data_IF_369989714372
#
_entry.id   IF_369989714372
#
_cell.length_a   1.000
_cell.length_b   1.000
_cell.length_c   1.000
_cell.angle_alpha   90.00
_cell.angle_beta   90.00
_cell.angle_gamma   90.00
#
_symmetry.space_group_name_H-M   'P 1'
#
loop_
_entity.id
_entity.type
_entity.pdbx_description
1 polymer ?
#
# COMPACT_ATOMS: atom_id res chain seq x y z
N UNK A 1 20.66 -25.96 4.58
CA UNK A 1 21.52 -25.02 3.81
C UNK A 1 21.13 -25.74 2.14
N UNK A 2 20.77 -26.78 1.93
CA UNK A 2 20.30 -27.20 0.67
C UNK A 2 18.68 -26.58 0.62
N UNK A 3 17.63 -26.98 1.64
CA UNK A 3 16.72 -26.74 1.78
C UNK A 3 15.93 -24.92 1.44
N UNK A 4 16.87 -24.30 1.64
CA UNK A 4 17.19 -22.92 1.80
C UNK A 4 17.48 -22.47 0.23
N UNK A 5 17.82 -23.25 -0.37
CA UNK A 5 18.49 -22.92 -1.67
C UNK A 5 17.62 -22.95 -2.34
N UNK A 6 16.42 -24.04 -2.40
CA UNK A 6 15.65 -24.44 -3.43
C UNK A 6 14.64 -23.55 -2.69
N UNK A 7 14.06 -23.37 -1.76
CA UNK A 7 13.11 -22.22 -1.30
C UNK A 7 13.60 -21.41 -2.52
N UNK A 8 14.76 -20.51 -2.20
CA UNK A 8 15.06 -18.85 -3.00
C UNK A 8 14.83 -19.58 -4.50
N UNK A 9 14.89 -20.72 -5.09
CA UNK A 9 14.70 -20.84 -6.08
C UNK A 9 13.28 -20.84 -6.75
N UNK A 10 12.31 -21.21 -5.61
CA UNK A 10 10.86 -21.38 -6.11
C UNK A 10 10.41 -19.50 -5.81
N UNK A 11 10.86 -18.74 -4.69
CA UNK A 11 10.52 -17.93 -4.83
C UNK A 11 10.80 -16.64 -6.27
N UNK A 12 11.97 -17.37 -6.86
CA UNK A 12 12.37 -16.54 -8.28
C UNK A 12 11.54 -17.05 -9.06
N UNK A 13 11.09 -17.71 -9.42
CA UNK A 13 10.30 -18.60 -10.69
C UNK A 13 8.95 -18.10 -10.37
N UNK A 14 8.05 -17.51 -8.76
CA UNK A 14 6.76 -17.02 -8.80
C UNK A 14 7.21 -15.87 -9.20
N UNK A 15 8.20 -15.15 -8.65
CA UNK A 15 8.74 -13.62 -8.93
C UNK A 15 8.54 -13.74 -10.39
N UNK A 16 9.38 -14.26 -11.77
CA UNK A 16 9.14 -14.29 -12.84
C UNK A 16 8.46 -14.48 -13.43
N UNK A 17 7.01 -15.32 -12.88
CA UNK A 17 6.11 -16.01 -13.76
C UNK A 17 5.24 -14.06 -13.33
N UNK A 18 5.31 -13.35 -12.16
CA UNK A 18 4.73 -12.61 -11.90
C UNK A 18 4.65 -11.36 -12.74
N UNK A 19 6.37 -11.14 -13.06
CA UNK A 19 6.82 -10.01 -13.88
C UNK A 19 6.70 -10.02 -15.17
N UNK A 20 6.30 -11.71 -15.89
CA UNK A 20 6.12 -11.85 -17.31
C UNK A 20 4.59 -11.36 -17.26
N UNK A 21 3.92 -11.31 -16.60
CA UNK A 21 1.96 -11.31 -16.56
C UNK A 21 2.30 -9.53 -16.47
N UNK A 22 3.25 -8.92 -15.25
CA UNK A 22 3.11 -7.24 -15.66
C UNK A 22 3.39 -7.16 -16.92
N UNK A 23 4.44 -7.54 -17.74
CA UNK A 23 5.38 -7.38 -18.88
C UNK A 23 4.38 -7.57 -19.89
N UNK A 24 3.22 -8.09 -19.76
CA UNK A 24 2.50 -8.45 -20.76
C UNK A 24 0.77 -7.78 -21.15
N UNK A 25 0.82 -6.81 -19.53
CA UNK A 25 -0.17 -5.90 -19.34
C UNK A 25 -0.35 -5.03 -20.29
N UNK A 26 0.55 -3.91 -21.01
CA UNK A 26 0.41 -3.44 -22.15
C UNK A 26 0.05 -3.56 -23.48
N UNK A 27 0.34 -4.73 -23.39
CA UNK A 27 -0.54 -5.69 -24.98
C UNK A 27 -2.28 -5.37 -24.86
N UNK A 28 -2.67 -5.67 -23.94
CA UNK A 28 -3.99 -5.54 -23.84
C UNK A 28 -5.00 -4.67 -23.53
N UNK A 29 -4.03 -3.39 -23.05
CA UNK A 29 -4.81 -1.99 -23.07
C UNK A 29 -4.68 -1.48 -23.97
N UNK A 30 -4.85 -2.10 -25.01
CA UNK A 30 -5.11 -1.06 -26.72
C UNK A 30 -6.45 -0.23 -26.21
N UNK A 31 -6.43 0.81 -26.31
CA UNK A 31 -7.69 2.00 -26.24
C UNK A 31 -8.59 1.57 -27.76
N UNK A 32 -10.02 0.96 -27.57
CA UNK A 32 -10.95 0.28 -27.75
C UNK A 32 -11.14 1.68 -29.11
N UNK A 33 -11.45 1.23 -30.60
CA UNK A 33 -11.34 2.56 -31.33
C UNK A 33 -12.70 3.12 -30.79
N UNK A 34 -12.40 4.26 -30.71
CA UNK A 34 -13.35 5.68 -30.93
C UNK A 34 -14.65 5.36 -31.59
N UNK A 35 -15.48 4.89 -31.06
CA UNK A 35 -16.47 4.62 -32.02
C UNK A 35 -17.08 5.67 -32.68
N UNK A 36 -17.95 6.11 -33.83
CA UNK A 36 -18.30 7.05 -34.52
C UNK A 36 -19.57 8.10 -33.43
N UNK A 37 -18.71 9.14 -33.22
CA UNK A 37 -19.31 10.19 -32.37
C UNK A 37 -20.83 10.26 -33.18
N UNK A 38 -21.98 9.96 -32.95
CA UNK A 38 -23.50 9.92 -33.35
C UNK A 38 -23.52 11.77 -33.05
N UNK A 39 -24.01 12.12 -34.29
CA UNK A 39 -24.27 14.21 -33.84
C UNK A 39 -25.78 13.66 -32.82
N UNK A 40 -25.11 14.43 -31.89
CA UNK A 40 -26.52 14.67 -30.55
C UNK A 40 -27.42 15.47 -31.11
N UNK A 41 -28.73 15.12 -31.05
CA UNK A 41 -29.62 16.03 -31.40
C UNK A 41 -29.85 16.54 -30.56
N UNK A 42 -29.81 17.92 -31.66
CA UNK A 42 -30.14 19.20 -31.15
C UNK A 42 -31.28 19.70 -30.06
N UNK A 43 -32.60 19.07 -29.80
CA UNK A 43 -33.37 19.18 -29.25
C UNK A 43 -32.96 19.26 -27.75
N UNK A 44 -32.00 18.67 -27.54
CA UNK A 44 -31.16 18.23 -26.28
C UNK A 44 -30.74 19.31 -25.10
N UNK A 45 -30.85 20.04 -25.90
CA UNK A 45 -29.92 22.20 -25.57
C UNK A 45 -30.09 23.01 -24.51
N UNK A 46 -31.28 22.17 -23.76
CA UNK A 46 -31.76 23.06 -22.38
C UNK A 46 -32.33 21.77 -20.78
N UNK A 47 -31.36 21.06 -21.04
CA UNK A 47 -31.44 20.63 -19.57
C UNK A 47 -29.35 20.76 -18.74
N UNK A 48 -29.48 22.06 -19.06
CA UNK A 48 -28.20 22.30 -17.61
C UNK A 48 -28.12 21.43 -17.12
N UNK A 49 -26.83 20.65 -17.52
CA UNK A 49 -26.16 19.35 -16.67
C UNK A 49 -26.47 19.25 -14.99
N UNK A 50 -27.86 18.65 -14.87
CA UNK A 50 -28.51 18.48 -13.16
C UNK A 50 -27.32 17.93 -12.59
N UNK A 51 -27.32 19.20 -11.30
CA UNK A 51 -25.83 19.38 -10.87
C UNK A 51 -26.11 18.29 -9.56
N UNK A 52 -26.24 17.01 -9.67
CA UNK A 52 -25.76 16.05 -8.62
C UNK A 52 -25.68 16.45 -7.34
N UNK A 53 -26.30 16.14 -6.20
CA UNK A 53 -25.33 16.26 -4.97
C UNK A 53 -24.52 14.89 -4.76
N UNK A 54 -23.47 14.41 -4.30
CA UNK A 54 -22.17 13.71 -4.49
C UNK A 54 -22.21 12.88 -3.24
N UNK A 55 -22.78 14.04 -2.05
CA UNK A 55 -22.19 13.64 -0.74
C UNK A 55 -22.77 12.48 0.13
N UNK A 56 -23.50 11.45 -0.71
CA UNK A 56 -23.77 9.94 0.06
C UNK A 56 -23.38 9.17 -0.25
N UNK A 57 -23.07 9.57 -1.66
CA UNK A 57 -22.09 8.29 -2.58
C UNK A 57 -20.44 8.55 -2.29
N UNK A 58 -20.22 10.08 -1.89
CA UNK A 58 -19.09 9.90 -1.59
C UNK A 58 -19.06 9.55 0.48
N UNK A 59 -19.73 9.46 0.95
CA UNK A 59 -19.79 9.01 2.34
C UNK A 59 -19.79 7.84 2.79
N UNK A 60 -20.75 6.94 1.41
CA UNK A 60 -20.51 5.77 1.29
C UNK A 60 -19.59 4.88 1.09
N UNK A 61 -18.63 5.76 0.00
CA UNK A 61 -17.14 5.18 -0.12
C UNK A 61 -16.02 5.10 1.02
N UNK A 62 -16.52 6.04 1.62
CA UNK A 62 -15.37 6.44 2.81
C UNK A 62 -15.54 5.27 3.86
N UNK A 63 -17.05 5.48 4.63
CA UNK A 63 -17.75 3.74 5.13
C UNK A 63 -17.50 2.46 4.58
N UNK A 64 -17.49 2.27 3.16
CA UNK A 64 -16.94 1.72 2.71
C UNK A 64 -15.41 0.97 2.97
N UNK A 65 -14.80 2.12 3.34
CA UNK A 65 -13.24 1.76 3.82
C UNK A 65 -13.38 1.66 5.11
N UNK A 66 -13.60 2.66 5.70
CA UNK A 66 -13.06 2.57 7.06
C UNK A 66 -13.88 1.45 8.48
N UNK A 67 -14.83 0.67 7.83
CA UNK A 67 -15.19 -0.38 8.52
C UNK A 67 -14.80 -1.16 8.35
N UNK A 68 -14.07 -2.33 6.78
CA UNK A 68 -13.26 -3.32 6.56
C UNK A 68 -11.86 -2.90 7.20
N UNK A 69 -11.27 -1.33 7.36
CA UNK A 69 -9.91 -1.01 7.80
C UNK A 69 -10.18 -1.56 9.43
N UNK A 70 -11.18 -1.07 10.11
CA UNK A 70 -11.03 -1.24 11.36
C UNK A 70 -11.03 -2.63 11.99
N UNK A 71 -11.96 -3.67 10.90
CA UNK A 71 -11.36 -5.26 11.35
C UNK A 71 -10.40 -5.79 10.75
N UNK A 72 -9.30 -5.39 9.89
CA UNK A 72 -8.25 -5.73 9.91
C UNK A 72 -7.40 -5.45 10.47
N UNK A 73 -7.36 -3.91 11.15
CA UNK A 73 -6.66 -3.45 11.93
C UNK A 73 -6.87 -4.08 13.39
N UNK A 74 -8.11 -4.32 13.80
CA UNK A 74 -8.15 -5.75 15.51
C UNK A 74 -7.36 -6.67 14.96
N UNK A 75 -7.56 -6.99 13.35
CA UNK A 75 -7.09 -9.11 13.62
C UNK A 75 -5.66 -8.93 13.45
N UNK A 76 -5.03 -7.72 12.64
CA UNK A 76 -3.39 -7.70 12.57
C UNK A 76 -2.79 -7.33 14.00
N UNK A 77 -3.54 -6.09 15.13
CA UNK A 77 -3.35 -6.24 16.82
C UNK A 77 -3.64 -7.66 17.48
N UNK A 78 -4.65 -8.71 16.92
CA UNK A 78 -4.39 -9.74 17.55
C UNK A 78 -3.90 -10.49 17.34
N UNK A 79 -2.96 -10.52 16.04
CA UNK A 79 -1.77 -11.29 15.08
C UNK A 79 -0.57 -10.93 15.65
N UNK A 80 -0.39 -9.84 15.90
CA UNK A 80 0.98 -9.50 16.65
C UNK A 80 1.57 -10.00 17.66
N UNK A 81 0.66 -10.45 18.65
CA UNK A 81 0.91 -11.34 19.99
C UNK A 81 1.10 -12.64 19.89
N UNK A 82 0.57 -13.24 18.93
CA UNK A 82 0.42 -14.73 18.30
C UNK A 82 1.35 -15.30 18.01
N UNK A 83 2.43 -14.58 17.81
CA UNK A 83 4.03 -15.27 18.26
C UNK A 83 4.57 -14.29 18.70
N UNK A 84 5.35 -15.17 20.25
CA UNK A 84 6.09 -14.72 21.19
C UNK A 84 8.16 -15.16 20.83
N UNK A 85 8.89 -14.45 20.58
CA UNK A 85 10.20 -14.82 20.34
C UNK A 85 10.52 -15.33 21.66
N UNK A 86 11.08 -16.97 21.01
CA UNK A 86 11.48 -17.92 22.34
C UNK A 86 12.94 -17.90 22.49
N UNK A 87 13.71 -17.64 23.51
CA UNK A 87 15.24 -17.64 23.18
C UNK A 87 16.13 -18.98 22.84
N UNK A 88 15.34 -20.06 22.92
CA UNK A 88 15.53 -21.06 22.17
C UNK A 88 15.46 -21.17 20.73
N UNK A 89 14.88 -20.12 19.92
CA UNK A 89 14.71 -20.32 18.60
C UNK A 89 15.96 -19.93 17.73
N UNK A 90 15.92 -20.56 16.80
CA UNK A 90 17.10 -20.15 16.12
C UNK A 90 16.83 -18.92 14.97
N UNK A 91 17.92 -17.92 15.09
CA UNK A 91 18.34 -16.73 14.36
C UNK A 91 17.25 -17.04 13.26
N UNK A 92 17.39 -17.33 12.21
CA UNK A 92 16.03 -17.30 11.20
C UNK A 92 14.38 -16.85 11.62
N UNK A 93 14.29 -17.58 12.54
CA UNK A 93 12.93 -18.00 13.09
C UNK A 93 12.89 -16.48 13.83
N UNK A 94 13.30 -16.59 14.84
CA UNK A 94 13.47 -14.96 15.55
C UNK A 94 13.77 -13.85 14.84
N UNK A 95 14.50 -13.69 13.70
CA UNK A 95 14.26 -12.56 12.77
C UNK A 95 12.76 -12.72 11.43
N UNK A 96 12.08 -13.92 11.61
CA UNK A 96 11.17 -14.17 11.16
C UNK A 96 10.06 -13.79 12.13
N UNK A 97 9.64 -13.81 13.23
CA UNK A 97 9.30 -13.78 14.80
C UNK A 97 8.96 -12.12 14.51
N UNK A 98 10.08 -11.30 14.71
CA UNK A 98 10.42 -10.02 14.70
C UNK A 98 9.31 -9.07 13.51
N UNK A 99 10.20 -10.21 12.25
CA UNK A 99 9.86 -9.08 10.95
C UNK A 99 7.71 -9.12 11.28
N UNK A 100 7.66 -10.20 11.58
CA UNK A 100 5.93 -10.50 11.55
C UNK A 100 5.21 -9.55 12.79
N UNK A 101 5.80 -9.20 13.33
CA UNK A 101 5.36 -8.23 14.94
C UNK A 101 5.67 -6.54 14.49
N UNK A 102 6.25 -6.84 13.56
CA UNK A 102 6.51 -5.37 12.89
C UNK A 102 5.38 -5.20 11.53
N UNK A 103 4.93 -5.96 10.80
CA UNK A 103 4.10 -6.06 9.90
C UNK A 103 2.54 -6.29 10.11
N UNK A 104 2.77 -6.73 11.56
CA UNK A 104 1.59 -6.30 12.15
C UNK A 104 0.81 -5.53 12.90
N UNK A 105 2.13 -4.65 13.38
CA UNK A 105 2.16 -3.09 14.27
C UNK A 105 2.12 -2.57 12.50
N UNK A 106 2.49 -2.68 11.75
CA UNK A 106 2.56 -2.25 10.38
C UNK A 106 0.91 -1.68 9.91
N UNK A 107 0.48 -2.82 9.75
CA UNK A 107 -1.24 -3.31 9.40
C UNK A 107 -2.00 -2.49 10.32
N UNK A 108 -1.99 -2.72 11.30
CA UNK A 108 -2.69 -1.97 12.82
C UNK A 108 -2.23 -0.12 12.15
N UNK A 109 -1.27 0.05 12.50
CA UNK A 109 -1.09 1.71 12.11
C UNK A 109 -1.98 2.06 10.93
N UNK A 110 -1.39 1.69 9.48
CA UNK A 110 -1.86 1.80 8.51
C UNK A 110 -3.73 1.70 8.26
N UNK A 111 -4.05 1.01 8.77
CA UNK A 111 -6.00 0.93 9.09
C UNK A 111 -6.51 1.59 10.09
N UNK A 112 -5.75 1.94 10.89
CA UNK A 112 -6.18 3.46 11.65
C UNK A 112 -6.23 4.28 11.25
N UNK A 113 -5.28 4.98 10.46
CA UNK A 113 -4.67 5.95 9.75
C UNK A 113 -6.07 6.00 8.53
N UNK A 114 -6.43 5.07 7.85
CA UNK A 114 -7.48 4.67 6.95
C UNK A 114 -8.71 5.45 7.84
N UNK A 115 -9.48 4.89 8.99
CA UNK A 115 -10.04 4.73 9.81
C UNK A 115 -10.10 6.81 10.00
N UNK A 116 -9.09 7.17 10.86
CA UNK A 116 -9.15 8.34 11.17
C UNK A 116 -9.76 9.31 9.88
N UNK A 117 -8.68 9.02 8.43
CA UNK A 117 -9.07 10.14 7.35
C UNK A 117 -10.52 9.93 6.59
N UNK A 118 -10.83 8.41 6.87
CA UNK A 118 -12.45 8.80 6.26
C UNK A 118 -13.26 9.26 7.69
N UNK A 119 -12.88 9.16 9.04
CA UNK A 119 -13.97 9.61 9.77
C UNK A 119 -14.08 11.33 9.61
N UNK A 120 -12.57 11.85 9.22
CA UNK A 120 -12.51 13.05 9.03
C UNK A 120 -12.82 13.49 7.71
N UNK A 121 -13.68 12.67 6.78
CA UNK A 121 -13.46 13.02 5.29
C UNK A 121 -15.22 13.27 5.32
N UNK A 122 -16.04 12.25 6.30
CA UNK A 122 -17.28 12.21 6.37
C UNK A 122 -18.04 13.14 7.26
N UNK A 123 -16.94 13.65 8.64
CA UNK A 123 -17.24 14.83 8.74
C UNK A 123 -17.70 16.02 7.96
N UNK A 124 -16.21 16.44 7.45
CA UNK A 124 -16.19 17.38 6.38
C UNK A 124 -16.91 17.72 5.46
N UNK A 125 -17.31 16.11 4.78
CA UNK A 125 -18.52 16.15 4.53
C UNK A 125 -20.20 16.83 4.54
N UNK A 126 -20.21 16.21 5.81
CA UNK A 126 -21.11 16.69 6.69
C UNK A 126 -21.60 18.19 7.16
N UNK A 127 -20.63 18.94 7.43
CA UNK A 127 -20.56 20.35 7.08
C UNK A 127 -20.09 21.27 6.48
N UNK A 128 -19.63 20.61 5.20
CA UNK A 128 -19.64 21.51 3.57
C UNK A 128 -20.95 22.25 3.34
N UNK A 129 -20.81 23.64 3.01
CA UNK A 129 -21.99 24.23 2.52
C UNK A 129 -21.95 23.17 0.82
N UNK A 130 -23.08 23.21 0.77
CA UNK A 130 -23.77 22.47 -0.50
C UNK A 130 -23.28 23.16 -2.12
N UNK A 131 -22.03 23.02 -2.67
CA UNK A 131 -21.58 24.08 -3.17
C UNK A 131 -20.54 23.88 -4.31
N UNK A 132 -20.43 22.67 -4.57
CA UNK A 132 -19.49 21.91 -5.91
C UNK A 132 -20.20 20.90 -6.59
N UNK A 133 -20.86 21.57 -7.43
CA UNK A 133 -21.47 21.37 -8.54
C UNK A 133 -20.71 20.52 -9.88
N UNK A 134 -20.02 19.30 -9.54
CA UNK A 134 -19.63 18.24 -10.25
C UNK A 134 -20.49 17.61 -11.04
N UNK A 135 -19.57 17.16 -12.20
CA UNK A 135 -20.71 16.24 -13.31
C UNK A 135 -20.12 14.88 -12.84
N UNK A 136 -19.31 14.12 -12.23
CA UNK A 136 -18.73 13.24 -11.60
C UNK A 136 -18.36 13.49 -10.38
N UNK A 137 -18.60 12.12 -9.57
CA UNK A 137 -17.89 11.91 -8.02
C UNK A 137 -16.32 11.82 -7.84
N UNK A 138 -15.99 11.12 -8.66
CA UNK A 138 -14.29 11.13 -8.71
C UNK A 138 -13.80 13.06 -9.21
N UNK A 139 -14.73 13.71 -9.68
CA UNK A 139 -14.20 15.12 -9.60
C UNK A 139 -14.46 16.00 -8.45
N UNK A 140 -15.86 15.47 -7.40
CA UNK A 140 -16.00 16.02 -6.72
C UNK A 140 -14.95 15.49 -5.92
N UNK A 141 -14.30 14.40 -5.22
CA UNK A 141 -13.25 14.15 -4.72
C UNK A 141 -12.26 14.34 -4.71
N UNK A 142 -11.84 14.69 -6.02
CA UNK A 142 -10.36 15.07 -6.25
C UNK A 142 -10.79 16.92 -6.17
N UNK A 143 -11.43 17.31 -5.73
CA UNK A 143 -11.68 19.23 -5.26
C UNK A 143 -11.62 19.10 -3.92
N UNK A 144 -12.54 18.75 -3.21
CA UNK A 144 -12.38 19.09 -2.22
C UNK A 144 -12.00 17.95 -0.74
N UNK A 145 -11.48 16.65 -1.24
CA UNK A 145 -11.55 15.83 -0.25
C UNK A 145 -10.51 14.79 -0.57
N UNK A 146 -9.28 15.56 -1.51
CA UNK A 146 -8.08 14.81 -2.19
C UNK A 146 -7.31 13.92 -1.59
N UNK A 147 -7.16 14.89 -0.22
CA UNK A 147 -5.83 14.08 0.44
C UNK A 147 -6.43 13.59 1.59
N UNK A 148 -8.01 13.30 1.80
CA UNK A 148 -8.33 12.42 3.07
C UNK A 148 -8.82 10.71 2.16
N UNK A 149 -8.86 11.11 0.71
CA UNK A 149 -9.41 9.94 -0.44
C UNK A 149 -8.12 9.56 -0.66
N UNK A 150 -6.89 9.96 -0.77
CA UNK A 150 -5.65 9.61 -1.32
C UNK A 150 -5.23 8.57 -0.13
N UNK A 151 -5.00 9.68 1.13
CA UNK A 151 -4.88 8.96 2.51
C UNK A 151 -5.99 7.92 2.69
N UNK A 152 -6.80 7.65 2.98
CA UNK A 152 -7.70 6.48 2.90
C UNK A 152 -7.15 5.09 2.67
N UNK A 153 -7.69 5.27 0.83
CA UNK A 153 -6.97 4.60 -0.50
C UNK A 153 -5.85 3.85 0.07
N UNK A 154 -4.53 4.96 0.09
CA UNK A 154 -3.20 4.34 -0.16
C UNK A 154 -2.94 3.74 1.07
N UNK A 155 -3.44 3.93 2.55
CA UNK A 155 -3.10 2.81 3.65
C UNK A 155 -3.92 2.16 3.69
N UNK A 156 -4.83 1.94 3.36
CA UNK A 156 -5.99 0.71 3.42
C UNK A 156 -5.50 -0.38 2.64
N UNK A 157 -4.93 0.51 1.24
CA UNK A 157 -4.62 -1.09 0.47
C UNK A 157 -2.89 -1.10 1.05
N UNK A 158 -1.90 -0.54 1.37
CA UNK A 158 -0.54 -0.78 2.05
C UNK A 158 -0.89 -1.80 3.69
N UNK A 159 -1.65 -1.13 4.48
CA UNK A 159 -2.31 -1.95 5.27
C UNK A 159 -2.92 -3.82 5.22
N UNK A 160 -3.45 -3.78 4.29
CA UNK A 160 -4.42 -4.74 3.60
C UNK A 160 -2.83 -5.74 3.37
N UNK A 161 -2.21 -5.33 2.64
CA UNK A 161 -0.73 -5.51 1.98
C UNK A 161 -0.11 -6.51 2.98
N UNK A 162 0.35 -5.61 3.74
CA UNK A 162 1.15 -6.19 5.48
C UNK A 162 0.37 -7.40 5.94
N UNK A 163 -1.21 -7.01 6.43
CA UNK A 163 -1.54 -7.92 6.98
C UNK A 163 -1.21 -9.35 6.37
N UNK A 164 -2.21 -9.32 5.09
CA UNK A 164 -1.18 -10.30 4.08
C UNK A 164 0.20 -11.38 4.23
N UNK A 165 0.76 -10.37 4.38
CA UNK A 165 2.38 -10.83 4.56
C UNK A 165 2.42 -11.87 6.08
N UNK A 166 2.12 -10.83 6.90
CA UNK A 166 1.85 -10.84 8.05
C UNK A 166 1.51 -12.33 8.27
N UNK A 167 0.11 -12.42 7.79
CA UNK A 167 -0.73 -13.93 8.08
C UNK A 167 0.47 -15.21 7.27
N UNK A 168 1.47 -14.85 5.98
CA UNK A 168 2.00 -15.65 5.36
C UNK A 168 3.07 -16.06 6.10
N UNK A 169 4.29 -15.28 7.11
CA UNK A 169 4.37 -15.37 7.94
C UNK A 169 4.65 -16.17 8.92
N UNK A 170 3.03 -16.19 9.74
CA UNK A 170 2.74 -16.76 10.67
C UNK A 170 2.58 -18.59 10.18
N UNK A 171 1.63 -18.53 8.52
CA UNK A 171 1.23 -20.00 8.48
C UNK A 171 2.71 -20.46 8.07
N UNK A 172 4.09 -19.87 7.85
CA UNK A 172 5.07 -20.57 7.92
C UNK A 172 5.92 -20.95 9.30
N UNK A 173 5.61 -19.95 10.24
CA UNK A 173 6.37 -20.65 11.32
C UNK A 173 5.34 -21.51 11.96
N UNK A 174 4.15 -21.79 11.83
CA UNK A 174 3.00 -22.62 12.86
C UNK A 174 2.62 -23.73 12.49
N UNK A 175 3.27 -23.78 10.79
CA UNK A 175 2.66 -25.38 10.00
C UNK A 175 4.20 -26.13 10.07
N UNK A 176 4.57 -27.12 11.32
CA UNK A 176 5.52 -27.98 11.28
C UNK A 176 5.52 -28.70 9.87
N UNK A 177 4.52 -29.52 9.57
CA UNK A 177 4.71 -29.89 8.05
C UNK A 177 4.85 -28.69 6.87
N UNK A 178 5.77 -29.24 6.21
CA UNK A 178 6.57 -28.61 5.04
C UNK A 178 5.77 -28.54 4.09
N UNK A 179 4.97 -29.35 3.48
CA UNK A 179 4.11 -29.34 2.08
C UNK A 179 2.75 -28.61 2.59
N UNK A 180 2.46 -28.44 3.95
CA UNK A 180 0.91 -27.72 4.27
C UNK A 180 1.65 -26.08 4.42
N UNK A 181 2.40 -26.29 4.97
CA UNK A 181 3.63 -24.87 5.05
C UNK A 181 3.47 -24.16 3.10
N UNK A 182 4.41 -24.47 2.70
CA UNK A 182 4.32 -24.56 1.03
C UNK A 182 3.30 -24.14 0.39
N UNK A 183 1.97 -25.26 0.66
CA UNK A 183 0.57 -25.03 0.41
C UNK A 183 0.01 -23.26 0.03
N UNK A 184 0.07 -23.79 1.46
CA UNK A 184 -0.66 -22.16 2.15
C UNK A 184 0.48 -21.13 1.59
N UNK A 185 1.50 -20.80 1.61
CA UNK A 185 2.71 -20.02 1.42
C UNK A 185 2.10 -19.30 0.03
N UNK A 186 2.28 -20.38 -1.20
CA UNK A 186 1.81 -20.30 -2.39
C UNK A 186 0.76 -19.56 -2.46
N UNK A 187 -0.86 -19.80 -1.35
CA UNK A 187 -1.73 -19.67 -2.06
C UNK A 187 -1.94 -17.86 -1.65
N UNK A 188 -1.08 -17.71 -0.52
CA UNK A 188 -1.08 -15.99 -0.15
C UNK A 188 -0.17 -15.22 -0.71
N UNK A 189 0.91 -15.84 -1.27
CA UNK A 189 2.08 -15.01 -2.33
C UNK A 189 0.97 -14.72 -3.62
N UNK A 190 0.01 -15.97 -4.05
CA UNK A 190 -0.78 -15.41 -5.15
C UNK A 190 -1.96 -14.07 -4.48
N UNK A 191 -2.68 -14.19 -3.77
CA UNK A 191 -3.34 -13.39 -3.31
C UNK A 191 -2.81 -11.70 -3.11
N UNK A 192 -1.50 -11.97 -2.71
CA UNK A 192 -0.58 -11.03 -2.69
C UNK A 192 -0.74 -10.20 -3.83
N UNK A 193 -0.20 -10.99 -5.17
CA UNK A 193 0.28 -10.67 -6.25
C UNK A 193 -0.92 -9.84 -7.29
N UNK A 194 -2.18 -10.70 -6.79
CA UNK A 194 -3.54 -10.15 -7.20
C UNK A 194 -3.86 -9.36 -6.50
N UNK A 195 -3.67 -8.73 -5.40
CA UNK A 195 -4.00 -7.44 -4.47
C UNK A 195 -3.07 -6.23 -5.48
N UNK A 196 -1.66 -6.34 -5.83
CA UNK A 196 -0.87 -5.59 -6.17
C UNK A 196 -1.04 -5.74 -7.65
N UNK A 197 -1.94 -6.39 -8.52
CA UNK A 197 -2.24 -5.90 -9.78
C UNK A 197 -3.32 -5.23 -9.80
N UNK A 198 -4.77 -5.27 -8.72
CA UNK A 198 -5.41 -4.61 -8.63
C UNK A 198 -5.03 -3.48 -8.15
N UNK A 199 -4.50 -2.69 -7.33
CA UNK A 199 -3.67 -1.70 -6.81
C UNK A 199 -3.09 -1.10 -8.03
N UNK A 200 -2.42 -1.75 -9.03
CA UNK A 200 -1.63 -1.50 -10.39
C UNK A 200 -2.96 -0.52 -10.73
N UNK A 201 -3.86 -1.32 -11.32
CA UNK A 201 -5.06 -0.75 -11.83
C UNK A 201 -5.83 -0.02 -11.16
N UNK A 202 -5.76 0.34 -10.35
CA UNK A 202 -6.40 1.27 -9.52
C UNK A 202 -5.40 2.94 -9.68
N UNK A 203 -4.60 2.88 -10.09
CA UNK A 203 -3.60 3.62 -10.37
C UNK A 203 -2.84 3.78 -9.23
N UNK A 204 -2.45 3.20 -8.18
CA UNK A 204 -1.68 3.38 -6.82
C UNK A 204 -0.18 3.65 -7.96
N UNK A 205 0.15 2.83 -8.17
CA UNK A 205 1.51 2.74 -8.89
C UNK A 205 1.96 2.97 -10.22
N UNK A 206 0.95 3.55 -11.22
CA UNK A 206 1.39 4.20 -12.28
C UNK A 206 2.26 5.67 -12.34
N UNK A 207 2.75 6.22 -13.54
CA UNK A 207 3.63 7.11 -13.49
C UNK A 207 2.95 8.10 -12.85
N UNK A 208 3.10 8.81 -11.83
CA UNK A 208 2.62 9.78 -11.15
C UNK A 208 1.89 9.30 -10.01
N UNK A 209 1.38 8.46 -9.50
CA UNK A 209 0.48 7.66 -8.69
C UNK A 209 0.34 7.99 -7.27
N UNK A 210 -0.93 7.50 -6.96
CA UNK A 210 -1.77 7.94 -5.76
C UNK A 210 -0.52 7.69 -4.60
N UNK A 211 0.17 6.92 -4.33
CA UNK A 211 1.77 6.98 -3.32
C UNK A 211 2.49 8.07 -3.67
N UNK A 212 3.15 8.63 -5.15
CA UNK A 212 4.19 8.86 -5.42
C UNK A 212 2.92 10.65 -4.37
N UNK A 213 1.82 11.18 -4.92
CA UNK A 213 0.97 12.11 -4.29
C UNK A 213 1.06 12.41 -3.49
N UNK A 214 0.72 11.46 -2.73
CA UNK A 214 0.56 10.66 -1.13
C UNK A 214 2.44 11.55 -0.48
N UNK A 215 3.33 10.70 -1.02
CA UNK A 215 4.07 11.46 -0.50
C UNK A 215 4.43 12.50 -0.65
N UNK A 216 3.91 12.81 -1.94
CA UNK A 216 4.44 14.26 -1.63
C UNK A 216 3.80 15.65 -0.93
N UNK A 217 2.38 15.11 -0.80
CA UNK A 217 1.80 15.76 0.11
C UNK A 217 1.94 15.95 1.74
N UNK A 218 2.51 14.62 1.92
CA UNK A 218 3.34 14.45 3.24
C UNK A 218 4.28 15.56 3.27
N UNK A 219 5.07 15.32 2.39
CA UNK A 219 6.48 16.58 2.12
C UNK A 219 6.22 17.61 2.73
N UNK A 220 5.10 17.65 2.14
CA UNK A 220 4.96 19.51 1.76
C UNK A 220 4.42 19.84 3.05
N UNK A 221 3.50 18.88 3.70
CA UNK A 221 2.69 19.02 5.10
C UNK A 221 3.71 19.00 6.43
N UNK A 222 4.95 17.90 6.06
CA UNK A 222 5.90 17.56 6.85
C UNK A 222 6.49 18.93 6.92
N UNK A 223 6.55 19.93 6.06
CA UNK A 223 7.26 21.59 6.39
C UNK A 223 6.54 22.08 7.22
N UNK A 224 5.05 21.85 7.60
CA UNK A 224 4.61 22.46 8.77
C UNK A 224 4.14 21.72 9.66
N UNK A 225 4.48 20.86 10.04
CA UNK A 225 4.11 19.88 11.22
C UNK A 225 5.34 19.56 11.71
N UNK A 226 5.11 18.83 13.10
CA UNK A 226 6.25 18.72 14.07
C UNK A 226 7.11 17.30 13.57
N UNK A 227 8.17 17.38 13.80
CA UNK A 227 9.49 16.55 13.10
C UNK A 227 8.92 14.61 13.33
N UNK A 228 8.03 14.57 14.50
CA UNK A 228 8.05 13.48 14.63
C UNK A 228 6.98 12.59 14.11
N UNK A 229 6.08 13.67 12.91
CA UNK A 229 4.98 12.55 12.39
C UNK A 229 5.48 12.16 11.53
N UNK A 230 7.07 13.42 11.04
CA UNK A 230 7.51 12.61 9.83
C UNK A 230 8.27 11.27 9.71
N UNK A 231 8.89 11.15 10.92
CA UNK A 231 9.38 10.26 11.15
C UNK A 231 8.95 9.06 11.09
N UNK A 232 7.50 9.20 11.74
CA UNK A 232 7.08 8.04 12.34
C UNK A 232 6.30 7.43 10.93
N UNK A 233 5.78 8.00 9.33
CA UNK A 233 5.26 8.02 8.19
C UNK A 233 6.17 7.44 7.61
N UNK A 234 7.78 7.98 7.69
CA UNK A 234 9.13 7.86 6.98
C UNK A 234 9.68 6.62 7.32
N UNK A 235 9.53 5.87 8.91
CA UNK A 235 10.14 4.59 9.08
C UNK A 235 9.24 3.61 8.79
N UNK A 236 7.94 3.58 8.34
CA UNK A 236 6.86 2.87 8.04
C UNK A 236 6.75 2.45 6.49
N UNK A 237 7.35 3.97 5.49
CA UNK A 237 7.58 3.66 4.23
C UNK A 237 8.58 3.26 4.10
N UNK A 238 9.99 3.63 4.84
CA UNK A 238 10.79 2.74 4.39
C UNK A 238 10.90 1.80 4.55
N UNK A 239 10.48 1.01 6.06
CA UNK A 239 10.57 -1.01 5.82
C UNK A 239 9.01 -1.25 5.15
N UNK A 240 8.30 -0.59 4.86
CA UNK A 240 7.44 -1.14 2.86
C UNK A 240 8.43 -1.60 2.06
N UNK A 241 9.30 -0.03 2.04
CA UNK A 241 10.25 -0.42 0.75
C UNK A 241 11.28 -1.39 1.07
N UNK A 242 11.64 -1.32 2.29
CA UNK A 242 13.05 -2.47 2.86
C UNK A 242 12.34 -3.36 2.56
N UNK A 243 11.12 -3.97 2.65
CA UNK A 243 10.45 -5.39 2.31
C UNK A 243 10.44 -5.77 1.20
N UNK A 244 10.28 -4.65 0.05
CA UNK A 244 9.90 -4.33 -1.20
C UNK A 244 10.82 -5.00 -1.80
N UNK A 245 12.09 -4.23 -1.70
CA UNK A 245 13.52 -4.23 -2.02
C UNK A 245 14.69 -5.32 -1.27
N UNK A 246 14.09 -6.02 -0.84
CA UNK A 246 14.28 -7.66 -0.03
C UNK A 246 13.89 -8.42 -0.82
N UNK A 247 12.91 -8.27 -1.38
CA UNK A 247 11.86 -9.36 -1.97
C UNK A 247 12.61 -9.34 -3.45
N UNK A 248 12.15 -7.96 -4.14
CA UNK A 248 12.43 -8.06 -5.31
C UNK A 248 13.96 -7.81 -5.81
N UNK A 249 14.86 -7.07 -4.93
CA UNK A 249 16.02 -7.36 -5.25
C UNK A 249 15.61 -5.97 -6.48
N UNK A 250 15.43 -4.55 -5.98
CA UNK A 250 15.54 -3.74 -6.95
C UNK A 250 16.63 -2.73 -6.66
N UNK A 251 18.04 -3.03 -6.13
CA UNK A 251 18.82 -2.75 -5.58
C UNK A 251 19.44 -1.89 -6.49
N UNK A 252 19.67 -1.54 -7.72
CA UNK A 252 20.56 -0.89 -8.50
C UNK A 252 19.37 0.55 -8.31
N UNK A 253 18.26 0.55 -8.98
CA UNK A 253 17.47 1.84 -9.18
C UNK A 253 17.71 2.63 -8.20
N UNK A 254 16.94 2.10 -7.20
CA UNK A 254 16.56 2.65 -5.48
C UNK A 254 17.62 2.96 -5.01
N UNK A 255 19.37 2.70 -4.41
CA UNK A 255 20.60 2.97 -4.06
C UNK A 255 20.39 4.26 -4.82
N UNK A 256 20.02 4.78 -6.10
CA UNK A 256 21.03 5.95 -6.79
C UNK A 256 19.88 7.27 -6.38
N UNK A 257 18.49 6.63 -5.76
CA UNK A 257 17.26 7.82 -5.42
C UNK A 257 17.50 7.89 -4.56
N UNK A 258 17.68 7.26 -3.11
CA UNK A 258 17.96 7.30 -1.79
C UNK A 258 19.35 8.17 -1.46
N UNK A 259 20.56 7.84 -2.66
CA UNK A 259 21.90 8.84 -2.03
C UNK A 259 21.30 10.30 -2.40
N UNK A 260 20.70 10.14 -3.48
CA UNK A 260 20.23 11.97 -3.96
C UNK A 260 19.22 12.52 -3.16
N UNK A 261 18.44 11.77 -2.25
CA UNK A 261 17.69 12.29 -1.27
C UNK A 261 18.64 12.60 0.33
N UNK A 262 19.46 13.70 0.39
CA UNK A 262 19.85 14.36 1.09
C UNK A 262 19.01 14.62 2.01
N UNK A 263 18.58 14.58 2.82
CA UNK A 263 18.06 15.68 3.73
C UNK A 263 18.83 16.22 4.44
N UNK A 264 18.69 17.95 3.92
CA UNK A 264 19.72 18.76 5.18
C UNK A 264 20.14 18.63 6.45
N UNK A 265 19.33 17.54 6.65
CA UNK A 265 19.68 17.81 8.60
C UNK A 265 20.88 16.74 8.94
N UNK A 266 21.14 15.49 8.11
CA UNK A 266 22.33 14.64 8.57
C UNK A 266 23.73 15.44 7.63
N UNK A 267 24.69 15.71 7.92
CA UNK A 267 25.19 16.21 7.64
C UNK A 267 26.78 15.34 7.33
N UNK A 268 26.32 14.12 8.08
CA UNK A 268 27.61 13.25 7.99
C UNK A 268 27.12 11.57 7.09
N UNK A 269 27.86 11.41 5.65
CA UNK A 269 27.40 10.29 5.66
C UNK A 269 27.56 9.14 6.16
N UNK A 270 26.68 7.79 6.45
CA UNK A 270 26.81 6.77 6.89
C UNK A 270 27.86 6.20 5.93
N UNK A 271 29.06 6.05 6.82
CA UNK A 271 29.82 5.33 5.71
C UNK A 271 29.73 3.60 6.42
N UNK A 272 28.96 2.66 5.09
CA UNK A 272 28.48 1.82 5.40
C UNK A 272 29.80 0.54 4.94
N UNK A 273 31.26 0.84 4.85
CA UNK A 273 32.55 -0.01 5.12
C UNK A 273 33.04 -0.63 6.24
N UNK A 274 32.24 0.12 7.30
CA UNK A 274 32.37 -0.83 8.76
C UNK A 274 31.46 -2.02 8.77
N UNK A 275 30.38 -2.49 8.48
CA UNK A 275 29.46 -2.96 8.90
C UNK A 275 29.55 -4.31 8.57
N UNK A 276 30.51 -4.75 8.06
CA UNK A 276 30.94 -6.21 7.37
C UNK A 276 32.49 -6.44 8.38
N UNK A 277 33.10 -6.17 9.48
CA UNK A 277 34.28 -6.56 10.10
C UNK A 277 34.32 -7.07 11.38
N UNK A 278 33.25 -7.11 11.88
CA UNK A 278 33.16 -7.72 13.45
C UNK A 278 32.81 -9.34 13.25
N UNK A 279 33.80 -9.55 13.93
CA UNK A 279 33.57 -11.26 14.13
C UNK A 279 33.01 -12.03 15.00
#
# INVERSE_FOLDING_TARGET
IRDAADSTAMMVSVLAAALTLQLLQPALSQPGPSGPKLPRPSWLLASTPATMDWRDDAAAIFNNLRTPAALIGSAAFSGAFALQPAESDSFARGLCVRFHMMLAVGSLCANLVTVIASTTAIDKLSTSPSASTCVQLTEFMNSGFKMEYVAARTNFILGLLQFVAMVGIRAWIEFESTRFSKVALTAIAGTFFVMISFAGQAGLFANGGLIRQYVAIILAQARQMDVALVFAVGAFTISAILLLDGVIGISKGYRTAVASFQLPFFRKPIDWSAVGKEE
#
